data_IF_756167705458
#
_entry.id   IF_756167705458
#
_cell.length_a   1.000
_cell.length_b   1.000
_cell.length_c   1.000
_cell.angle_alpha   90.00
_cell.angle_beta   90.00
_cell.angle_gamma   90.00
#
_symmetry.space_group_name_H-M   'P 1'
#
loop_
_entity.id
_entity.type
_entity.pdbx_description
1 polymer ?
#
# COMPACT_ATOMS: atom_id res chain seq x y z
N UNK A 1 -10.69 -18.73 -10.02
CA UNK A 1 -10.82 -17.97 -11.72
C UNK A 1 -12.00 -19.04 -12.55
N UNK A 2 -12.78 -19.73 -12.46
CA UNK A 2 -13.19 -20.94 -12.86
C UNK A 2 -14.37 -20.49 -12.97
N UNK A 3 -15.22 -19.85 -12.01
CA UNK A 3 -16.60 -19.75 -11.57
C UNK A 3 -16.87 -18.33 -12.53
N UNK A 4 -15.92 -17.39 -12.27
CA UNK A 4 -15.62 -16.16 -13.12
C UNK A 4 -16.09 -15.99 -14.25
N UNK A 5 -15.23 -17.12 -14.93
CA UNK A 5 -15.54 -17.29 -16.07
C UNK A 5 -16.56 -18.03 -17.23
N UNK A 6 -17.37 -18.76 -15.82
CA UNK A 6 -18.43 -19.40 -16.12
C UNK A 6 -19.62 -18.05 -16.26
N UNK A 7 -19.54 -17.35 -15.22
CA UNK A 7 -20.41 -16.69 -15.42
C UNK A 7 -20.26 -15.35 -16.59
N UNK A 8 -19.69 -15.49 -17.32
CA UNK A 8 -19.25 -14.68 -18.80
C UNK A 8 -18.29 -13.72 -18.76
N UNK A 9 -17.60 -13.31 -17.63
CA UNK A 9 -16.79 -12.53 -17.12
C UNK A 9 -15.44 -12.69 -17.92
N UNK A 10 -14.84 -11.94 -18.62
CA UNK A 10 -13.89 -11.59 -19.34
C UNK A 10 -12.68 -11.54 -18.18
N UNK A 11 -12.37 -12.34 -17.75
CA UNK A 11 -11.28 -12.38 -16.67
C UNK A 11 -9.79 -11.85 -17.50
N UNK A 12 -9.54 -12.34 -18.41
CA UNK A 12 -8.25 -11.79 -19.46
C UNK A 12 -8.40 -10.31 -19.37
N UNK A 13 -9.27 -9.40 -19.67
CA UNK A 13 -10.03 -8.28 -20.08
C UNK A 13 -9.72 -7.54 -18.70
N UNK A 14 -10.68 -7.71 -17.55
CA UNK A 14 -10.25 -7.48 -16.69
C UNK A 14 -8.77 -7.17 -15.62
N UNK A 15 -7.92 -8.30 -15.64
CA UNK A 15 -6.80 -8.29 -15.42
C UNK A 15 -5.80 -7.46 -15.69
N UNK A 16 -5.82 -7.52 -17.35
CA UNK A 16 -5.35 -6.75 -18.17
C UNK A 16 -5.86 -5.02 -17.97
N UNK A 17 -6.82 -4.68 -17.85
CA UNK A 17 -7.14 -3.22 -17.31
C UNK A 17 -6.51 -2.89 -16.16
N UNK A 18 -6.74 -4.29 -15.42
CA UNK A 18 -6.22 -3.70 -13.63
C UNK A 18 -4.66 -3.55 -13.55
N UNK A 19 -4.06 -4.01 -14.24
CA UNK A 19 -2.45 -3.63 -14.48
C UNK A 19 -2.22 -2.33 -15.50
N UNK A 20 -2.47 -1.88 -16.40
CA UNK A 20 -2.52 -0.65 -17.27
C UNK A 20 -2.80 0.28 -16.68
N UNK A 21 -3.91 -0.02 -15.54
CA UNK A 21 -4.32 1.53 -14.52
C UNK A 21 -3.47 1.22 -13.41
N UNK A 22 -2.88 0.29 -12.96
CA UNK A 22 -1.95 0.20 -11.74
C UNK A 22 -0.65 1.04 -12.42
N UNK A 23 0.02 0.46 -13.79
CA UNK A 23 1.09 1.39 -14.28
C UNK A 23 0.72 2.50 -14.52
N UNK A 24 -0.35 2.76 -15.00
CA UNK A 24 -0.34 3.91 -15.41
C UNK A 24 -0.44 5.31 -13.83
N UNK A 25 -0.94 4.97 -13.01
CA UNK A 25 -0.97 5.77 -11.75
C UNK A 25 0.33 5.24 -11.23
N UNK A 26 1.16 4.13 -10.92
CA UNK A 26 2.50 4.54 -10.43
C UNK A 26 3.60 4.71 -11.83
N UNK A 27 3.39 5.29 -12.95
CA UNK A 27 4.41 6.17 -13.45
C UNK A 27 3.66 7.55 -13.40
N UNK A 28 2.94 8.37 -13.19
CA UNK A 28 2.62 9.12 -12.88
C UNK A 28 2.87 9.90 -11.53
N UNK A 29 2.83 9.00 -10.41
CA UNK A 29 3.57 9.01 -8.95
C UNK A 29 4.83 9.23 -9.38
N UNK A 30 5.51 8.00 -10.11
CA UNK A 30 7.24 8.49 -10.39
C UNK A 30 7.28 9.29 -10.65
N UNK A 31 6.50 10.01 -11.74
CA UNK A 31 6.90 11.34 -12.71
C UNK A 31 6.83 12.31 -11.64
N UNK A 32 5.69 12.51 -10.62
CA UNK A 32 5.86 13.80 -9.52
C UNK A 32 6.38 13.51 -8.38
N UNK A 33 6.87 12.24 -8.12
CA UNK A 33 7.81 12.07 -6.98
C UNK A 33 9.44 12.97 -7.62
N UNK A 34 9.53 12.33 -9.48
CA UNK A 34 10.87 13.06 -9.82
C UNK A 34 10.81 14.51 -9.72
N UNK A 35 9.84 14.79 -10.28
CA UNK A 35 9.68 16.39 -10.36
C UNK A 35 9.83 16.95 -8.95
N UNK A 36 9.02 16.65 -7.96
CA UNK A 36 9.18 17.47 -6.63
C UNK A 36 10.63 17.70 -5.81
N UNK A 37 11.25 15.89 -6.17
CA UNK A 37 12.73 15.78 -5.55
C UNK A 37 13.81 16.41 -6.16
N UNK A 38 13.28 16.99 -7.36
CA UNK A 38 14.43 17.88 -7.90
C UNK A 38 16.02 16.54 -8.64
N UNK A 39 15.62 15.17 -8.64
CA UNK A 39 15.79 14.47 -9.65
C UNK A 39 15.70 13.04 -8.61
N UNK A 40 16.22 11.68 -9.85
CA UNK A 40 15.88 10.39 -9.05
C UNK A 40 17.32 10.20 -8.54
N UNK A 41 16.84 9.55 -6.74
CA UNK A 41 17.94 8.72 -5.71
C UNK A 41 17.85 7.15 -6.27
N UNK A 42 18.83 6.15 -6.69
CA UNK A 42 18.54 5.09 -6.98
C UNK A 42 17.58 4.36 -5.49
N UNK A 43 17.79 4.52 -4.59
CA UNK A 43 17.38 3.86 -3.65
C UNK A 43 15.91 4.84 -3.18
N UNK A 44 15.44 5.57 -3.21
CA UNK A 44 13.97 5.34 -3.28
C UNK A 44 12.80 5.14 -3.52
N UNK A 45 13.00 4.27 -4.38
CA UNK A 45 11.79 2.80 -4.73
C UNK A 45 11.67 2.29 -3.32
N UNK A 46 13.17 1.66 -2.64
CA UNK A 46 12.46 0.75 -1.65
C UNK A 46 11.57 1.18 -0.75
N UNK A 47 12.52 2.24 -0.04
CA UNK A 47 11.47 2.81 0.70
C UNK A 47 9.82 3.08 0.52
N UNK A 48 9.44 3.26 -0.52
CA UNK A 48 8.06 3.45 -0.87
C UNK A 48 7.49 1.70 -1.21
N UNK A 49 8.22 1.09 -1.71
CA UNK A 49 7.67 -0.55 -1.92
C UNK A 49 7.16 -0.91 -0.36
N UNK A 50 8.29 -0.92 0.69
CA UNK A 50 7.51 -0.94 2.26
C UNK A 50 6.78 -0.20 2.73
N UNK A 51 6.13 0.61 2.31
CA UNK A 51 5.56 1.56 2.71
C UNK A 51 4.20 1.21 2.00
N UNK A 52 3.86 1.24 0.41
CA UNK A 52 2.78 0.45 -0.04
C UNK A 52 2.60 -0.94 0.79
N UNK A 53 3.18 -2.09 0.88
CA UNK A 53 2.98 -2.85 1.29
C UNK A 53 2.32 -2.61 2.88
N UNK A 54 3.13 -2.21 3.68
CA UNK A 54 2.62 -2.29 4.82
C UNK A 54 0.97 -1.29 4.88
N UNK A 55 0.66 -0.25 3.92
CA UNK A 55 -0.93 0.50 3.85
C UNK A 55 -1.59 -0.38 3.38
N UNK A 56 -1.52 -1.52 2.40
CA UNK A 56 -2.50 -2.60 2.11
C UNK A 56 -2.77 -3.90 2.91
N UNK A 57 -1.51 -3.65 3.62
CA UNK A 57 -1.81 -5.10 5.21
C UNK A 57 -2.74 -4.34 5.96
N UNK A 58 -2.35 -2.69 6.73
CA UNK A 58 -3.40 -2.30 7.25
C UNK A 58 -4.63 -2.03 6.93
N UNK A 59 -4.59 -1.62 5.81
CA UNK A 59 -5.97 -1.49 4.65
C UNK A 59 -7.06 -2.73 5.04
N UNK A 60 -6.43 -3.90 5.58
CA UNK A 60 -7.27 -4.72 5.90
C UNK A 60 -7.49 -5.60 4.46
N UNK A 61 -6.86 -5.67 3.57
CA UNK A 61 -6.76 -6.68 2.26
C UNK A 61 -6.03 -7.56 2.77
N UNK A 62 -6.20 -7.95 2.81
CA UNK A 62 -5.39 -9.91 2.94
C UNK A 62 -4.93 -10.36 1.67
N UNK A 63 -3.32 -10.27 1.90
CA UNK A 63 -2.57 -10.53 1.00
C UNK A 63 -2.57 -11.95 -0.26
N UNK A 64 -3.24 -12.78 0.45
CA UNK A 64 -3.38 -14.28 0.34
C UNK A 64 -5.24 -14.29 -0.69
N UNK A 65 -5.31 -12.95 -0.70
CA UNK A 65 -6.60 -13.32 -1.45
C UNK A 65 -7.94 -12.88 -0.78
N UNK A 66 -8.93 -11.52 -0.45
CA UNK A 66 -10.23 -11.38 0.48
C UNK A 66 -10.90 -10.23 -0.30
N UNK A 67 -11.62 -9.99 0.37
CA UNK A 67 -12.72 -8.95 -0.16
C UNK A 67 -12.01 -7.65 0.55
N UNK A 68 -11.43 -6.71 -0.92
CA UNK A 68 -10.63 -5.56 -0.81
C UNK A 68 -11.60 -4.98 0.21
N UNK A 69 -11.25 -4.01 0.65
CA UNK A 69 -11.56 -2.83 1.70
C UNK A 69 -11.24 -1.27 0.75
N UNK A 70 -12.02 -1.06 0.15
CA UNK A 70 -11.30 0.16 -0.66
C UNK A 70 -11.29 1.41 0.54
N UNK A 71 -12.11 1.62 1.38
CA UNK A 71 -12.06 2.63 2.22
C UNK A 71 -11.34 2.84 3.49
N UNK A 72 -10.98 1.86 3.51
CA UNK A 72 -9.87 0.74 4.63
C UNK A 72 -8.17 1.00 4.56
N UNK A 73 -8.51 0.93 2.59
CA UNK A 73 -7.13 1.22 2.41
C UNK A 73 -6.69 2.90 1.74
N UNK A 74 -7.82 3.80 1.89
CA UNK A 74 -7.94 5.57 1.68
C UNK A 74 -7.08 5.46 3.42
N UNK A 75 -8.46 5.15 4.50
CA UNK A 75 -7.86 5.74 5.94
C UNK A 75 -6.33 5.38 6.08
N UNK A 76 -5.55 3.88 5.61
CA UNK A 76 -4.79 3.84 5.42
C UNK A 76 -3.41 4.39 5.19
N UNK A 77 -3.89 4.56 3.87
CA UNK A 77 -2.97 5.43 3.14
C UNK A 77 -2.62 7.20 3.95
N UNK A 78 -4.02 7.51 4.26
CA UNK A 78 -3.64 8.80 4.55
C UNK A 78 -2.95 8.65 6.14
N UNK A 79 -3.40 7.80 7.06
CA UNK A 79 -2.57 7.64 8.88
C UNK A 79 -1.14 7.50 8.37
N UNK A 80 -0.63 6.44 6.94
CA UNK A 80 0.38 6.41 7.01
C UNK A 80 1.28 7.59 6.77
N UNK A 81 0.63 8.30 5.59
CA UNK A 81 1.51 9.59 5.43
C UNK A 81 1.28 10.85 6.39
N UNK A 82 0.63 10.95 7.00
CA UNK A 82 0.35 11.58 8.35
C UNK A 82 1.50 11.23 8.98
N UNK A 83 1.88 9.83 9.59
CA UNK A 83 2.79 9.37 10.53
C UNK A 83 4.42 9.79 9.80
N UNK A 84 4.45 9.52 8.71
CA UNK A 84 6.06 10.10 7.77
C UNK A 84 5.61 11.47 8.03
N UNK A 85 5.16 12.59 8.01
CA UNK A 85 5.04 13.94 7.76
C UNK A 85 4.79 14.05 9.28
N UNK A 86 5.17 13.40 10.01
CA UNK A 86 5.20 14.31 11.86
C UNK A 86 6.47 13.87 12.01
N UNK A 87 7.03 12.96 11.42
CA UNK A 87 8.40 12.71 11.62
C UNK A 87 9.39 13.38 10.50
N UNK A 88 8.72 13.25 9.38
CA UNK A 88 9.97 14.31 9.04
C UNK A 88 9.60 15.76 9.33
N UNK A 89 8.82 16.06 10.19
CA UNK A 89 8.75 17.20 10.96
C UNK A 89 9.50 17.32 11.77
N UNK A 90 9.38 16.21 12.44
CA UNK A 90 10.23 15.94 14.26
C UNK A 90 11.73 16.18 13.73
N UNK A 91 12.21 16.45 12.42
CA UNK A 91 14.16 15.89 11.93
C UNK A 91 14.30 14.76 12.13
N UNK A 92 13.72 13.38 12.38
CA UNK A 92 14.05 12.02 12.67
C UNK A 92 14.39 11.65 11.02
N UNK A 93 15.57 11.34 11.76
CA UNK A 93 16.29 10.62 10.56
C UNK A 93 15.91 9.23 9.71
N UNK A 94 16.07 8.92 8.58
CA UNK A 94 15.64 7.11 7.65
C UNK A 94 15.65 6.39 8.97
N UNK A 95 16.33 6.33 9.40
CA UNK A 95 16.32 5.06 10.22
C UNK A 95 15.29 4.84 11.86
N UNK A 96 15.10 6.10 12.53
CA UNK A 96 13.97 6.08 13.48
C UNK A 96 12.79 5.79 12.51
N UNK A 97 12.33 6.49 11.41
CA UNK A 97 11.03 6.14 10.30
C UNK A 97 11.16 4.87 10.22
N UNK A 98 12.18 3.87 9.72
CA UNK A 98 12.23 2.55 9.30
C UNK A 98 11.76 1.79 10.46
N UNK A 99 11.69 2.04 11.56
CA UNK A 99 11.99 1.22 12.82
C UNK A 99 10.20 1.56 13.53
N UNK A 100 10.15 2.90 13.31
CA UNK A 100 8.72 3.20 13.47
C UNK A 100 7.91 2.97 12.75
N UNK A 101 7.87 2.69 11.55
CA UNK A 101 7.16 2.42 10.19
C UNK A 101 6.87 0.81 10.71
N UNK A 102 8.12 0.10 10.85
CA UNK A 102 8.44 -1.63 11.04
C UNK A 102 7.38 -1.95 12.60
N UNK A 103 6.93 -0.99 13.53
CA UNK A 103 6.89 -1.17 14.70
C UNK A 103 5.28 -1.36 14.61
N UNK A 104 4.85 0.17 13.36
CA UNK A 104 3.12 0.33 13.18
C UNK A 104 2.27 -1.01 12.51
N UNK A 105 3.42 -1.45 11.89
CA UNK A 105 2.97 -2.58 10.76
C UNK A 105 2.96 -3.39 11.89
N UNK A 106 3.78 -4.41 12.94
CA UNK A 106 3.53 -5.68 13.80
C UNK A 106 2.54 -5.26 14.83
N UNK A 107 2.05 -3.98 15.16
CA UNK A 107 1.14 -3.39 16.02
C UNK A 107 -0.45 -4.10 15.52
N UNK A 108 -0.58 -3.21 14.36
CA UNK A 108 -1.44 -3.49 13.58
C UNK A 108 -1.67 -5.05 12.95
N UNK A 109 -0.99 -5.68 12.73
CA UNK A 109 -1.21 -7.06 12.20
C UNK A 109 -1.68 -8.19 13.08
N UNK A 110 -1.16 -7.77 14.58
CA UNK A 110 -1.31 -8.28 16.05
C UNK A 110 -2.75 -7.84 16.44
N UNK A 111 -2.59 -6.86 16.53
CA UNK A 111 -4.28 -6.56 16.42
C UNK A 111 -5.28 -6.67 15.33
N UNK A 112 -4.97 -6.92 14.30
CA UNK A 112 -6.06 -7.63 13.08
C UNK A 112 -5.41 -8.87 13.90
N UNK A 113 -4.65 -10.27 14.04
CA UNK A 113 -4.91 -11.15 14.34
C UNK A 113 -5.88 -11.79 15.51
N UNK A 114 -6.06 -10.60 16.38
CA UNK A 114 -6.42 -10.83 17.55
C UNK A 114 -8.41 -10.56 17.44
N UNK A 115 -8.70 -10.25 15.97
CA UNK A 115 -10.45 -10.15 15.01
C UNK A 115 -10.37 -11.54 15.10
N UNK A 116 -10.91 -12.60 15.96
CA UNK A 116 -11.16 -13.86 15.39
C UNK A 116 -11.93 -14.15 14.41
N UNK A 117 -12.35 -14.36 13.27
CA UNK A 117 -13.66 -14.22 12.07
C UNK A 117 -14.92 -14.32 12.56
N UNK A 118 -15.38 -13.60 11.96
CA UNK A 118 -16.97 -13.98 11.60
C UNK A 118 -16.42 -15.30 10.82
N UNK A 119 -17.20 -16.34 11.01
CA UNK A 119 -17.37 -17.84 10.25
C UNK A 119 -18.21 -17.87 9.32
#
# INVERSE_FOLDING_TARGET
PRAAELAGIRVKRTHLLTYVLCAAMAGLTGALIAGFAGGNSLNQGEEYLMGTIAVVVIGGTSVIGGRPCVPGIWGAALFMFLVVAMLNAAGAGSGVRLVLTGLIIITVIALSSTRPGDR
#
